data_IF_964835332288
#
_entry.id   IF_964835332288
#
_cell.length_a   1.000
_cell.length_b   1.000
_cell.length_c   1.000
_cell.angle_alpha   90.00
_cell.angle_beta   90.00
_cell.angle_gamma   90.00
#
_symmetry.space_group_name_H-M   'P 1'
#
loop_
_entity.id
_entity.type
_entity.pdbx_description
1 polymer ?
#
# COMPACT_ATOMS: atom_id res chain seq x y z
N UNK A 1 14.13 -10.22 -45.41
CA UNK A 1 14.35 -9.90 -44.42
C UNK A 1 13.36 -9.16 -43.66
N UNK A 2 12.94 -9.56 -42.99
CA UNK A 2 11.94 -9.09 -41.92
C UNK A 2 12.35 -8.47 -40.71
N UNK A 3 12.76 -7.15 -40.68
CA UNK A 3 13.56 -6.48 -39.29
C UNK A 3 12.57 -6.03 -37.92
N UNK A 4 12.85 -7.11 -37.51
CA UNK A 4 11.64 -6.85 -35.93
C UNK A 4 12.07 -5.56 -35.86
N UNK A 5 11.20 -4.99 -35.02
CA UNK A 5 11.31 -3.31 -34.52
C UNK A 5 11.91 -3.86 -33.35
N UNK A 6 13.16 -3.33 -33.12
CA UNK A 6 14.26 -3.32 -31.79
C UNK A 6 13.19 -2.55 -30.82
N UNK A 7 13.13 -3.16 -29.72
CA UNK A 7 12.43 -2.00 -28.80
C UNK A 7 13.30 -0.83 -28.48
N UNK A 8 12.51 0.61 -28.50
CA UNK A 8 13.02 1.62 -28.88
C UNK A 8 13.78 1.94 -27.27
N UNK A 9 15.12 2.60 -27.44
CA UNK A 9 15.90 2.61 -26.33
C UNK A 9 14.72 3.85 -25.09
N UNK A 10 13.98 4.47 -25.58
CA UNK A 10 12.89 5.48 -25.12
C UNK A 10 12.24 4.46 -23.68
N UNK A 11 11.36 3.25 -24.35
CA UNK A 11 10.76 2.71 -23.61
C UNK A 11 11.76 1.87 -22.20
N UNK A 12 12.76 1.60 -22.48
CA UNK A 12 13.53 1.06 -21.26
C UNK A 12 13.82 2.08 -20.16
N UNK A 13 14.25 3.23 -20.88
CA UNK A 13 14.75 4.70 -19.69
C UNK A 13 13.58 4.97 -19.47
N UNK A 14 12.51 4.94 -20.08
CA UNK A 14 11.06 5.48 -19.15
C UNK A 14 10.52 4.03 -18.09
N UNK A 15 10.30 2.76 -18.34
CA UNK A 15 10.14 2.11 -17.22
C UNK A 15 10.91 1.87 -16.21
N UNK A 16 12.50 2.27 -16.23
CA UNK A 16 13.10 2.31 -14.79
C UNK A 16 12.70 3.64 -13.95
N UNK A 17 12.25 4.64 -14.80
CA UNK A 17 12.37 5.80 -13.83
C UNK A 17 10.52 5.65 -13.03
N UNK A 18 9.82 4.86 -13.77
CA UNK A 18 8.51 4.75 -13.80
C UNK A 18 8.73 3.71 -12.49
N UNK A 19 8.88 2.85 -11.98
CA UNK A 19 9.73 1.62 -11.21
C UNK A 19 9.78 2.23 -10.45
N UNK A 20 10.58 3.00 -10.37
CA UNK A 20 11.78 4.19 -9.45
C UNK A 20 9.93 4.97 -8.18
N UNK A 21 9.28 5.28 -9.10
CA UNK A 21 8.16 6.65 -9.01
C UNK A 21 7.42 5.89 -8.17
N UNK A 22 7.38 4.71 -8.90
CA UNK A 22 5.60 3.66 -7.79
C UNK A 22 6.53 3.17 -6.83
N UNK A 23 7.49 2.69 -7.10
CA UNK A 23 8.36 2.56 -5.60
C UNK A 23 7.96 3.34 -4.49
N UNK A 24 8.65 4.82 -4.97
CA UNK A 24 8.71 5.93 -3.97
C UNK A 24 6.97 6.10 -3.62
N UNK A 25 6.10 6.26 -3.96
CA UNK A 25 4.80 6.49 -4.08
C UNK A 25 3.69 5.12 -3.14
N UNK A 26 4.68 3.98 -3.23
CA UNK A 26 4.03 2.73 -2.40
C UNK A 26 4.70 3.15 -0.80
N UNK A 27 5.96 3.19 -0.46
CA UNK A 27 6.73 3.40 0.37
C UNK A 27 5.88 4.98 0.93
N UNK A 28 5.20 5.67 0.65
CA UNK A 28 5.07 7.28 1.05
C UNK A 28 3.49 6.30 1.81
N UNK A 29 2.59 5.73 0.79
CA UNK A 29 0.82 5.52 0.75
C UNK A 29 1.42 4.58 2.66
N UNK A 30 2.29 3.50 2.29
CA UNK A 30 2.36 2.39 3.49
C UNK A 30 2.47 3.31 4.69
N UNK A 31 3.47 4.36 4.66
CA UNK A 31 4.10 4.66 6.02
C UNK A 31 2.85 6.20 6.50
N UNK A 32 2.25 6.52 5.25
CA UNK A 32 1.08 7.82 5.79
C UNK A 32 -0.44 6.17 6.24
N UNK A 33 -0.42 5.54 5.69
CA UNK A 33 -1.40 4.08 6.31
C UNK A 33 -1.21 4.10 7.53
N UNK A 34 0.37 3.88 8.09
CA UNK A 34 0.62 3.40 9.45
C UNK A 34 0.11 4.36 10.82
N UNK A 35 0.76 5.88 9.87
CA UNK A 35 0.63 7.30 10.74
C UNK A 35 -1.47 7.30 11.09
N UNK A 36 -1.91 7.36 10.12
CA UNK A 36 -3.56 7.23 10.29
C UNK A 36 -3.49 5.86 11.35
N UNK A 37 -3.05 4.99 11.27
CA UNK A 37 -3.73 3.77 12.15
C UNK A 37 -3.47 4.06 13.29
N UNK A 38 -2.10 4.48 13.54
CA UNK A 38 -1.60 5.02 14.62
C UNK A 38 -2.43 5.97 15.39
N UNK A 39 -3.11 7.19 15.01
CA UNK A 39 -3.82 8.49 15.50
C UNK A 39 -4.61 8.54 15.62
N UNK A 40 -5.52 8.22 14.68
CA UNK A 40 -6.80 7.96 14.03
C UNK A 40 -7.86 6.90 14.81
N UNK A 41 -7.17 5.40 14.73
CA UNK A 41 -7.59 4.52 15.79
C UNK A 41 -8.22 4.85 17.36
N UNK A 42 -6.88 5.11 18.42
CA UNK A 42 -7.32 5.55 19.08
C UNK A 42 -8.20 6.66 19.76
N UNK A 43 -8.00 7.72 18.75
CA UNK A 43 -8.99 9.22 18.78
C UNK A 43 -10.25 8.48 18.79
N UNK A 44 -10.88 7.29 17.44
CA UNK A 44 -12.00 6.66 17.31
C UNK A 44 -12.64 6.42 18.21
N UNK A 45 -11.44 5.25 19.32
CA UNK A 45 -11.69 4.53 20.45
C UNK A 45 -12.38 5.43 21.75
N UNK A 46 -12.05 6.54 21.88
CA UNK A 46 -12.14 7.48 22.88
C UNK A 46 -13.55 8.20 22.90
N UNK A 47 -13.90 8.47 21.29
CA UNK A 47 -15.03 9.00 20.87
C UNK A 47 -16.16 8.09 20.66
N UNK A 48 -16.10 6.48 20.39
CA UNK A 48 -17.09 5.36 20.67
C UNK A 48 -17.78 5.17 22.20
N UNK A 49 -16.19 5.56 23.19
CA UNK A 49 -16.37 4.87 24.87
C UNK A 49 -17.17 5.70 25.38
N UNK A 50 -17.23 7.68 24.71
CA UNK A 50 -17.99 8.43 25.20
C UNK A 50 -19.66 8.19 24.87
N UNK A 51 -19.90 7.36 23.69
CA UNK A 51 -21.20 6.96 23.44
C UNK A 51 -22.01 5.82 24.15
N UNK A 52 -20.93 5.26 25.34
CA UNK A 52 -21.63 4.28 25.70
C UNK A 52 -21.50 2.37 24.70
N UNK A 53 -21.09 3.07 23.86
CA UNK A 53 -20.77 2.01 22.78
C UNK A 53 -19.39 1.51 22.77
N UNK A 54 -19.15 -0.48 22.58
CA UNK A 54 -18.09 -0.80 21.99
C UNK A 54 -17.35 -0.37 21.06
N UNK A 55 -15.61 -0.40 20.53
CA UNK A 55 -15.17 -0.36 19.41
C UNK A 55 -16.18 -1.39 18.41
N UNK A 56 -16.13 -0.81 17.26
CA UNK A 56 -16.87 -1.58 15.97
C UNK A 56 -15.93 -2.67 15.40
N UNK A 57 -16.48 -3.83 15.34
CA UNK A 57 -15.71 -5.01 15.60
C UNK A 57 -14.96 -5.05 14.44
N UNK A 58 -15.05 -4.30 13.03
CA UNK A 58 -13.99 -4.46 11.82
C UNK A 58 -12.95 -3.33 12.56
N UNK A 59 -12.56 -2.42 13.16
CA UNK A 59 -11.50 -2.02 13.84
C UNK A 59 -11.01 -2.56 15.18
N UNK A 60 -11.42 -3.38 15.16
CA UNK A 60 -11.02 -4.34 16.48
C UNK A 60 -9.90 -5.53 15.24
N UNK A 61 -10.43 -5.77 14.55
CA UNK A 61 -9.67 -6.79 13.44
C UNK A 61 -8.56 -6.26 12.88
N UNK A 62 -8.84 -4.53 12.20
CA UNK A 62 -7.41 -3.52 11.97
C UNK A 62 -6.50 -3.15 13.10
N UNK A 63 -7.27 -3.38 14.13
CA UNK A 63 -5.81 -3.17 15.43
C UNK A 63 -4.95 -4.49 15.51
N UNK A 64 -5.55 -5.66 15.42
CA UNK A 64 -5.34 -7.19 15.80
C UNK A 64 -4.00 -7.47 14.71
N UNK A 65 -4.33 -7.05 13.75
CA UNK A 65 -3.90 -7.63 12.20
C UNK A 65 -3.05 -6.59 11.77
N UNK A 66 -3.26 -5.20 12.01
CA UNK A 66 -2.93 -4.15 10.97
C UNK A 66 -1.52 -3.89 12.08
N UNK A 67 -0.94 -4.02 12.27
CA UNK A 67 0.34 -4.17 13.06
C UNK A 67 1.49 -5.50 12.08
N UNK A 68 0.60 -6.26 12.25
CA UNK A 68 1.31 -7.21 11.32
C UNK A 68 1.30 -6.85 9.94
N UNK A 69 0.13 -6.51 9.41
CA UNK A 69 0.30 -6.24 7.92
C UNK A 69 1.09 -4.97 7.40
N UNK A 70 0.81 -3.93 8.38
CA UNK A 70 2.36 -3.06 7.95
C UNK A 70 3.34 -3.45 7.81
N UNK A 71 4.03 -3.69 8.98
CA UNK A 71 5.11 -4.33 9.24
C UNK A 71 5.48 -5.24 7.47
N UNK A 72 4.66 -6.23 7.48
CA UNK A 72 4.67 -7.05 6.31
C UNK A 72 5.13 -5.79 4.93
N UNK A 73 4.12 -5.25 4.68
CA UNK A 73 4.42 -3.95 3.54
C UNK A 73 5.30 -3.72 3.92
N UNK A 74 5.64 -2.92 4.89
CA UNK A 74 7.31 -1.99 5.00
C UNK A 74 8.32 -2.69 4.26
N UNK A 75 8.32 -4.16 5.02
CA UNK A 75 9.37 -4.93 4.49
C UNK A 75 9.57 -5.65 3.44
N UNK A 76 8.20 -5.67 2.69
CA UNK A 76 8.14 -5.59 1.16
C UNK A 76 8.49 -4.74 -0.02
N UNK A 77 7.93 -3.27 0.41
CA UNK A 77 8.21 -2.48 0.29
C UNK A 77 10.10 -1.98 0.36
N UNK A 78 10.47 -2.41 1.37
CA UNK A 78 11.77 -2.43 1.25
C UNK A 78 12.91 -3.56 0.38
N UNK A 79 11.81 -4.64 0.14
CA UNK A 79 12.09 -5.87 -0.43
C UNK A 79 12.45 -5.89 -1.74
N UNK A 80 11.32 -4.88 -2.06
CA UNK A 80 10.92 -4.42 -3.59
C UNK A 80 12.06 -3.01 -3.73
N UNK A 81 12.11 -2.28 -3.16
CA UNK A 81 13.18 -1.31 -3.05
C UNK A 81 14.59 -1.41 -3.11
N UNK A 82 15.28 -2.65 -2.66
CA UNK A 82 16.05 -2.95 -2.86
C UNK A 82 16.16 -4.41 -3.98
N UNK A 83 15.65 -5.04 -4.36
CA UNK A 83 15.39 -5.40 -5.42
C UNK A 83 15.76 -4.54 -7.06
N UNK A 84 14.88 -3.65 -6.94
CA UNK A 84 15.40 -2.48 -7.86
C UNK A 84 16.70 -1.53 -7.77
N UNK A 85 17.57 -1.80 -6.88
CA UNK A 85 18.58 -1.39 -6.22
C UNK A 85 19.83 -2.42 -7.02
N UNK A 86 19.57 -3.78 -6.61
CA UNK A 86 20.65 -4.77 -7.00
C UNK A 86 19.99 -5.28 -8.55
N UNK A 87 18.60 -4.97 -9.44
CA UNK A 87 18.35 -4.97 -10.28
C UNK A 87 19.36 -3.78 -11.76
N UNK A 88 19.53 -2.38 -10.86
CA UNK A 88 20.60 -1.86 -11.60
C UNK A 88 21.82 -2.48 -12.54
N UNK A 89 22.10 -3.57 -11.67
CA UNK A 89 23.63 -4.15 -11.80
C UNK A 89 23.11 -5.58 -12.66
N UNK A 90 22.04 -6.29 -12.93
CA UNK A 90 21.50 -7.79 -13.33
C UNK A 90 21.21 -6.98 -14.95
N UNK A 91 21.35 -8.16 -16.18
CA UNK A 91 21.21 -7.87 -17.38
C UNK A 91 19.65 -8.04 -17.66
N UNK A 92 18.62 -7.46 -17.92
CA UNK A 92 17.19 -7.23 -18.84
C UNK A 92 16.05 -8.33 -18.74
N UNK A 93 16.70 -9.67 -17.93
CA UNK A 93 15.26 -10.41 -17.49
C UNK A 93 14.60 -9.96 -16.15
N UNK A 94 15.25 -10.02 -15.07
CA UNK A 94 15.26 -9.61 -14.06
C UNK A 94 13.77 -8.25 -13.97
N UNK A 95 14.34 -6.97 -14.83
CA UNK A 95 13.56 -5.68 -14.76
C UNK A 95 12.11 -5.92 -14.60
N UNK A 96 11.42 -6.73 -15.41
CA UNK A 96 10.08 -6.89 -16.05
C UNK A 96 9.50 -7.19 -14.42
N UNK A 97 9.98 -8.38 -13.97
CA UNK A 97 10.00 -8.92 -12.65
C UNK A 97 9.63 -7.76 -11.53
N UNK A 98 10.84 -7.29 -11.51
CA UNK A 98 10.47 -5.87 -10.62
C UNK A 98 9.45 -4.94 -10.32
N UNK A 99 8.83 -4.74 -11.87
CA UNK A 99 8.01 -3.80 -12.24
C UNK A 99 6.66 -4.19 -11.78
N UNK A 100 6.42 -5.75 -12.17
CA UNK A 100 5.51 -6.38 -11.65
C UNK A 100 4.94 -6.35 -10.32
N UNK A 101 6.04 -6.58 -9.08
CA UNK A 101 5.94 -6.35 -7.94
C UNK A 101 5.63 -5.63 -7.35
N UNK A 102 6.26 -4.16 -8.08
CA UNK A 102 6.35 -2.52 -7.82
C UNK A 102 4.61 -2.77 -7.94
N UNK A 103 4.25 -2.33 -8.90
CA UNK A 103 2.75 -2.93 -8.89
C UNK A 103 1.68 -2.97 -8.19
N UNK A 104 1.77 -4.35 -8.41
CA UNK A 104 1.25 -5.63 -7.44
C UNK A 104 1.38 -4.96 -5.81
N UNK A 105 2.59 -4.45 -5.23
CA UNK A 105 2.34 -3.79 -4.02
C UNK A 105 1.98 -2.80 -4.19
N UNK A 106 1.91 -1.53 -5.04
CA UNK A 106 0.32 -0.49 -5.22
C UNK A 106 -0.64 -1.07 -5.04
N UNK A 107 -0.95 -1.65 -5.63
CA UNK A 107 -2.46 -2.10 -5.36
C UNK A 107 -3.00 -2.78 -4.28
N UNK A 108 -1.75 -3.61 -3.44
CA UNK A 108 -2.06 -4.27 -2.26
C UNK A 108 -1.96 -2.78 -0.80
N UNK A 109 -1.00 -1.90 -1.60
CA UNK A 109 -1.02 -0.78 -0.40
C UNK A 109 -2.50 -0.03 -0.58
N UNK A 110 -2.91 0.19 -1.83
CA UNK A 110 -4.38 0.68 -2.43
C UNK A 110 -5.17 0.53 -1.49
N UNK A 111 -5.30 -0.94 -1.52
CA UNK A 111 -6.13 -1.77 -0.86
C UNK A 111 -6.17 -1.74 0.22
N UNK A 112 -5.34 -1.92 1.34
CA UNK A 112 -5.22 -1.49 2.65
C UNK A 112 -5.62 -0.43 2.71
N UNK A 113 -5.36 0.67 2.28
CA UNK A 113 -5.61 2.05 2.60
C UNK A 113 -7.27 2.23 2.36
N UNK A 114 -7.52 2.07 1.78
CA UNK A 114 -9.03 1.50 1.00
C UNK A 114 -9.64 0.76 2.53
N UNK A 115 -9.23 -0.06 2.32
CA UNK A 115 -9.99 -1.13 4.08
C UNK A 115 -9.57 -0.40 5.27
N UNK A 116 -9.00 0.44 5.26
CA UNK A 116 -8.70 1.00 6.99
C UNK A 116 -9.69 2.51 6.58
N UNK A 117 -9.61 3.20 5.47
CA UNK A 117 -11.02 3.92 4.84
C UNK A 117 -12.40 3.48 5.05
N UNK A 118 -12.76 2.27 4.81
CA UNK A 118 -13.99 1.74 5.08
C UNK A 118 -14.26 1.37 6.44
N UNK A 119 -12.98 0.41 7.14
CA UNK A 119 -13.22 0.57 8.62
C UNK A 119 -13.62 1.50 9.37
N UNK A 120 -12.94 2.94 9.16
CA UNK A 120 -13.41 4.10 9.88
C UNK A 120 -14.32 4.80 9.32
N UNK A 121 -14.74 5.06 8.19
CA UNK A 121 -16.14 5.64 7.71
C UNK A 121 -17.42 4.38 7.82
N UNK A 122 -17.37 3.24 7.79
CA UNK A 122 -18.31 2.13 8.07
C UNK A 122 -19.40 2.68 9.21
N UNK A 123 -18.53 2.40 10.47
CA UNK A 123 -19.47 2.93 11.38
C UNK A 123 -20.63 4.53 11.51
N UNK A 124 -19.76 5.40 11.02
CA UNK A 124 -20.92 6.75 10.25
C UNK A 124 -22.34 6.25 9.94
N UNK A 125 -22.05 5.15 8.94
CA UNK A 125 -22.70 4.31 7.89
C UNK A 125 -24.06 3.68 8.99
N UNK A 126 -23.22 2.95 9.90
CA UNK A 126 -24.43 2.71 10.70
C UNK A 126 -25.13 3.29 11.91
N UNK A 127 -24.61 4.37 12.17
CA UNK A 127 -25.44 5.46 13.33
C UNK A 127 -26.63 6.07 12.22
N UNK A 128 -25.91 6.66 10.78
CA UNK A 128 -26.89 7.28 10.10
C UNK A 128 -28.18 6.42 9.50
N UNK A 129 -28.26 5.27 9.63
CA UNK A 129 -29.41 4.27 9.70
C UNK A 129 -30.29 3.75 10.79
N UNK A 130 -29.80 4.62 11.59
CA UNK A 130 -30.20 4.35 13.27
C UNK A 130 -31.39 6.06 13.29
N UNK A 131 -31.54 6.79 12.26
CA UNK A 131 -32.49 8.22 12.38
C UNK A 131 -33.29 7.91 11.46
#
# INVERSE_FOLDING_TARGET
>A
MTSSPTPGYFSRYGRGIVTTLVCGAALLLAVLSLLIAHFTVPAFAELFQSFGSDLPAITRIVFAYGKLIALLLVVLVLAGGLNVLLSRQQEKTQQDQAFYLACVLLVLTFLWVGLIGVACYAPIWAMGAVV
#
